data_IF_866571976660
#
_entry.id   IF_866571976660
#
_cell.length_a   1.000
_cell.length_b   1.000
_cell.length_c   1.000
_cell.angle_alpha   90.00
_cell.angle_beta   90.00
_cell.angle_gamma   90.00
#
_symmetry.space_group_name_H-M   'P 1'
#
loop_
_entity.id
_entity.type
_entity.pdbx_description
1 polymer ?
#
# COMPACT_ATOMS: atom_id res chain seq x y z
N UNK A 1 -21.05 6.40 -13.30
CA UNK A 1 -21.00 5.28 -12.22
C UNK A 1 -18.99 4.47 -12.30
N UNK A 2 -18.93 4.56 -10.82
CA UNK A 2 -17.49 3.92 -10.18
C UNK A 2 -17.54 2.06 -10.70
N UNK A 3 -16.62 1.76 -11.34
CA UNK A 3 -16.14 0.18 -10.96
C UNK A 3 -16.12 -0.57 -10.09
N UNK A 4 -17.17 -1.57 -9.53
CA UNK A 4 -17.28 -2.19 -7.87
C UNK A 4 -16.12 -3.56 -8.51
N UNK A 5 -15.49 -4.04 -7.86
CA UNK A 5 -15.38 -5.25 -8.56
C UNK A 5 -16.70 -6.59 -7.72
N UNK A 6 -16.55 -7.89 -8.93
CA UNK A 6 -17.49 -8.42 -7.74
C UNK A 6 -16.69 -9.28 -6.80
N UNK A 7 -17.07 -10.22 -5.83
CA UNK A 7 -16.50 -10.82 -4.93
C UNK A 7 -15.65 -11.84 -5.72
N UNK A 8 -16.23 -12.34 -6.40
CA UNK A 8 -15.17 -13.41 -7.29
C UNK A 8 -13.76 -12.91 -8.06
N UNK A 9 -13.58 -11.45 -8.07
CA UNK A 9 -12.69 -10.65 -9.07
C UNK A 9 -11.97 -9.89 -7.53
N UNK A 10 -12.50 -10.58 -6.53
CA UNK A 10 -11.58 -9.50 -5.37
C UNK A 10 -10.14 -10.50 -5.28
N UNK A 11 -9.19 -9.94 -4.73
CA UNK A 11 -7.91 -10.90 -4.58
C UNK A 11 -8.31 -11.12 -3.00
N UNK A 12 -7.49 -12.49 -3.15
CA UNK A 12 -7.91 -13.56 -1.98
C UNK A 12 -6.59 -12.71 -0.71
N UNK A 13 -6.55 -12.34 0.68
CA UNK A 13 -5.71 -12.06 1.19
C UNK A 13 -4.69 -12.93 1.47
N UNK A 14 -4.35 -13.79 0.93
CA UNK A 14 -3.56 -15.24 1.09
C UNK A 14 -2.68 -14.96 -0.38
N UNK A 15 -3.09 -14.48 -1.02
CA UNK A 15 -2.61 -14.44 -2.25
C UNK A 15 -0.75 -13.99 -2.01
N UNK A 16 0.21 -14.14 -2.65
CA UNK A 16 1.80 -13.96 -2.52
C UNK A 16 1.22 -13.53 -4.27
N UNK A 17 2.00 -12.22 -4.50
CA UNK A 17 2.19 -11.81 -5.69
C UNK A 17 3.43 -11.75 -5.44
N UNK A 18 4.05 -12.74 -6.39
CA UNK A 18 5.50 -12.60 -6.43
C UNK A 18 6.63 -11.76 -7.83
N UNK A 19 5.65 -11.85 -8.71
CA UNK A 19 6.04 -11.43 -9.87
C UNK A 19 6.65 -10.12 -9.63
N UNK A 20 6.45 -9.35 -8.81
CA UNK A 20 6.93 -7.91 -8.63
C UNK A 20 8.17 -7.74 -7.25
N UNK A 21 8.65 -9.00 -6.90
CA UNK A 21 9.82 -8.82 -5.84
C UNK A 21 10.91 -7.97 -6.15
N UNK A 22 11.50 -8.42 -7.66
CA UNK A 22 12.52 -7.58 -8.28
C UNK A 22 12.85 -5.52 -7.94
N UNK A 23 11.54 -5.22 -8.04
CA UNK A 23 10.93 -3.77 -7.19
C UNK A 23 11.25 -3.84 -5.80
N UNK A 24 11.55 -4.88 -5.19
CA UNK A 24 11.97 -4.80 -3.29
C UNK A 24 13.25 -4.00 -3.28
N UNK A 25 14.28 -4.96 -3.85
CA UNK A 25 15.92 -4.55 -4.41
C UNK A 25 16.42 -3.16 -4.59
N UNK A 26 15.12 -2.22 -5.33
CA UNK A 26 15.36 -1.24 -6.22
C UNK A 26 14.99 0.04 -5.05
N UNK A 27 15.99 0.63 -4.62
CA UNK A 27 16.09 1.69 -3.65
C UNK A 27 15.07 3.09 -4.16
N UNK A 28 14.99 3.07 -5.43
CA UNK A 28 13.81 4.30 -6.22
C UNK A 28 12.55 3.47 -6.59
N UNK A 29 12.51 2.47 -6.33
CA UNK A 29 11.08 1.91 -6.87
C UNK A 29 9.76 2.47 -5.94
N UNK A 30 10.00 2.48 -4.82
CA UNK A 30 8.74 2.83 -4.02
C UNK A 30 8.67 4.73 -4.81
N UNK A 31 9.27 5.58 -5.16
CA UNK A 31 9.40 6.83 -5.29
C UNK A 31 9.45 7.48 -3.83
N UNK A 32 9.50 9.34 -4.30
CA UNK A 32 9.48 10.23 -3.23
C UNK A 32 8.54 10.15 -1.90
N UNK A 33 7.24 9.28 -1.98
CA UNK A 33 6.46 9.16 -0.89
C UNK A 33 6.43 7.78 0.09
N UNK A 34 7.23 7.02 -0.38
CA UNK A 34 7.14 5.53 -0.05
C UNK A 34 8.56 4.99 0.80
N UNK A 35 9.36 6.16 0.44
CA UNK A 35 10.87 5.81 2.04
C UNK A 35 10.78 6.00 3.38
N UNK A 36 10.45 5.01 3.74
CA UNK A 36 10.46 5.11 5.05
C UNK A 36 12.08 4.76 6.20
N UNK A 37 12.33 6.03 5.98
CA UNK A 37 13.56 6.70 6.63
C UNK A 37 13.74 5.77 8.08
N UNK A 38 15.24 5.49 8.58
CA UNK A 38 14.91 4.90 9.69
C UNK A 38 14.32 5.33 10.93
N UNK A 39 15.10 7.00 10.84
CA UNK A 39 14.54 8.22 12.03
C UNK A 39 13.12 7.75 11.99
N UNK A 40 12.33 7.72 10.86
CA UNK A 40 10.88 8.04 11.19
C UNK A 40 10.46 6.59 11.45
N UNK A 41 9.65 6.30 12.84
CA UNK A 41 8.62 5.28 13.18
C UNK A 41 7.93 5.33 12.28
N UNK A 42 7.72 3.63 12.43
CA UNK A 42 6.60 3.08 11.72
C UNK A 42 5.43 3.31 12.30
N UNK A 43 5.35 4.18 13.25
CA UNK A 43 3.72 4.69 13.47
C UNK A 43 3.05 5.99 13.15
N UNK A 44 4.60 6.71 12.40
CA UNK A 44 3.95 7.61 11.74
C UNK A 44 3.92 7.20 10.24
N UNK A 45 3.60 6.23 9.66
CA UNK A 45 3.11 5.89 8.59
C UNK A 45 1.92 5.17 8.75
N UNK A 46 1.77 4.28 9.85
CA UNK A 46 0.43 4.21 10.31
C UNK A 46 -0.83 5.12 10.76
N UNK A 47 0.10 6.10 10.87
CA UNK A 47 -1.04 7.12 11.49
C UNK A 47 -1.56 8.32 9.85
N UNK A 48 -0.51 7.96 8.69
CA UNK A 48 -0.88 8.52 7.50
C UNK A 48 -2.16 7.34 6.58
N UNK A 49 -1.93 6.38 7.12
CA UNK A 49 -2.68 5.53 6.21
C UNK A 49 -4.35 5.46 6.88
N UNK A 50 -4.04 5.28 8.19
CA UNK A 50 -5.53 5.87 9.16
C UNK A 50 -6.09 7.08 8.61
N UNK A 51 -5.51 8.30 8.52
CA UNK A 51 -5.83 9.18 7.79
C UNK A 51 -6.61 9.17 6.67
N UNK A 52 -6.05 8.52 5.78
CA UNK A 52 -6.25 8.56 4.49
C UNK A 52 -7.54 7.66 4.28
N UNK A 53 -7.73 6.48 5.04
CA UNK A 53 -9.11 5.62 5.16
C UNK A 53 -10.13 6.53 5.80
N UNK A 54 -9.73 6.82 6.42
CA UNK A 54 -10.97 8.42 7.19
C UNK A 54 -11.25 9.36 6.22
N UNK A 55 -10.59 10.05 5.49
CA UNK A 55 -11.07 10.52 4.65
C UNK A 55 -11.85 9.68 2.84
N UNK A 56 -11.06 8.29 2.67
CA UNK A 56 -11.57 8.05 1.93
C UNK A 56 -13.14 7.59 1.96
N UNK A 57 -13.60 7.22 3.79
CA UNK A 57 -14.84 6.68 3.67
C UNK A 57 -16.15 7.97 4.15
N UNK A 58 -15.79 9.06 3.60
CA UNK A 58 -16.38 10.07 4.43
C UNK A 58 -16.76 10.58 2.89
#
# INVERSE_FOLDING_TARGET
AGFKPKPKDRLRPTVIIADAISGFSDPDFWGPFNVIEPEKSIQSAIDKIRRKIKRANR
#
